data_IF_568915749211
#
_entry.id   IF_568915749211
#
_cell.length_a   1.000
_cell.length_b   1.000
_cell.length_c   1.000
_cell.angle_alpha   90.00
_cell.angle_beta   90.00
_cell.angle_gamma   90.00
#
_symmetry.space_group_name_H-M   'P 1'
#
loop_
_entity.id
_entity.type
_entity.pdbx_description
1 polymer ?
#
# COMPACT_ATOMS: atom_id res chain seq x y z
N UNK A 1 -6.66 19.57 -6.69
CA UNK A 1 -5.99 18.72 -6.62
C UNK A 1 -6.40 17.90 -5.65
N UNK A 2 -5.84 16.43 -5.49
CA UNK A 2 -6.37 15.57 -4.19
C UNK A 2 -4.97 15.59 -3.17
N UNK A 3 -6.14 15.67 -2.13
CA UNK A 3 -5.15 16.27 -1.06
C UNK A 3 -4.66 15.00 -0.45
N UNK A 4 -3.76 14.26 0.34
CA UNK A 4 -3.72 12.80 1.37
C UNK A 4 -3.78 13.66 2.84
N UNK A 5 -4.89 13.08 3.51
CA UNK A 5 -4.62 13.54 5.26
C UNK A 5 -4.45 12.57 5.87
N UNK A 6 -3.77 12.57 7.35
CA UNK A 6 -3.52 11.73 8.39
C UNK A 6 -5.54 11.57 8.88
N UNK A 7 -5.50 10.12 8.94
CA UNK A 7 -6.95 9.75 9.71
C UNK A 7 -6.58 8.54 10.75
N UNK A 8 -7.49 8.26 11.57
CA UNK A 8 -7.31 7.29 12.29
C UNK A 8 -7.52 5.81 11.96
N UNK A 9 -7.39 4.85 12.37
CA UNK A 9 -7.11 3.39 12.34
C UNK A 9 -8.84 3.11 11.73
N UNK A 10 -9.56 3.47 12.33
CA UNK A 10 -11.07 2.66 12.12
C UNK A 10 -11.57 3.74 10.70
N UNK A 11 -11.34 4.98 10.55
CA UNK A 11 -11.59 5.34 9.50
C UNK A 11 -10.93 4.77 7.95
N UNK A 12 -9.71 4.45 8.10
CA UNK A 12 -8.84 3.83 7.22
C UNK A 12 -9.79 2.73 6.29
N UNK A 13 -9.71 1.87 7.78
CA UNK A 13 -10.01 0.38 7.37
C UNK A 13 -11.80 -0.08 6.93
N UNK A 14 -12.48 0.93 6.99
CA UNK A 14 -13.66 1.44 6.72
C UNK A 14 -13.49 1.60 5.02
N UNK A 15 -12.52 2.24 4.56
CA UNK A 15 -12.37 3.05 3.07
C UNK A 15 -11.70 1.80 2.42
N UNK A 16 -10.84 1.07 3.15
CA UNK A 16 -10.13 0.21 2.35
C UNK A 16 -10.66 -0.98 2.37
N UNK A 17 -11.78 -1.34 3.42
CA UNK A 17 -12.79 -2.60 3.21
C UNK A 17 -13.48 -2.13 2.23
N UNK A 18 -14.30 -1.36 2.02
CA UNK A 18 -14.85 -1.04 0.92
C UNK A 18 -14.63 -1.02 0.15
N UNK A 19 -13.25 -0.47 -0.52
CA UNK A 19 -12.80 -0.65 -1.94
C UNK A 19 -12.44 -2.38 -2.10
N UNK A 20 -11.76 -3.23 -1.08
CA UNK A 20 -11.97 -4.24 -1.58
C UNK A 20 -13.24 -5.00 -1.95
N UNK A 21 -14.52 -4.29 -1.17
CA UNK A 21 -15.61 -4.96 -1.90
C UNK A 21 -16.24 -4.85 -3.26
N UNK A 22 -15.74 -3.37 -3.51
CA UNK A 22 -15.76 -2.55 -4.86
C UNK A 22 -14.92 -3.40 -6.13
N UNK A 23 -13.50 -4.10 -6.25
CA UNK A 23 -12.82 -4.04 -6.54
C UNK A 23 -11.90 -5.21 -6.31
N UNK A 24 -11.74 -6.33 -7.45
CA UNK A 24 -11.11 -7.26 -7.09
C UNK A 24 -10.01 -7.21 -7.55
N UNK A 25 -9.61 -6.28 -8.18
CA UNK A 25 -8.11 -5.64 -8.46
C UNK A 25 -7.35 -5.46 -7.28
N UNK A 26 -7.81 -4.36 -6.02
CA UNK A 26 -7.98 -4.25 -4.83
C UNK A 26 -7.87 -5.21 -3.87
N UNK A 27 -8.93 -6.17 -3.94
CA UNK A 27 -8.40 -7.17 -3.31
C UNK A 27 -7.27 -8.20 -3.31
N UNK A 28 -6.96 -8.37 -4.28
CA UNK A 28 -6.09 -9.38 -5.18
C UNK A 28 -4.94 -8.68 -4.53
N UNK A 29 -4.70 -7.78 -4.47
CA UNK A 29 -3.22 -6.45 -3.87
C UNK A 29 -3.05 -6.07 -3.04
N UNK A 30 -3.96 -6.09 -1.79
CA UNK A 30 -3.45 -5.63 -0.84
C UNK A 30 -4.10 -6.53 0.24
N UNK A 31 -3.39 -6.74 1.43
CA UNK A 31 -3.88 -7.36 2.85
C UNK A 31 -5.29 -7.17 2.58
N UNK A 32 -6.10 -8.48 3.35
CA UNK A 32 -7.19 -8.28 4.11
C UNK A 32 -7.37 -6.84 5.20
N UNK A 33 -8.30 -5.96 5.35
CA UNK A 33 -8.41 -4.74 5.74
C UNK A 33 -8.21 -4.92 7.78
N UNK A 34 -8.77 -6.72 8.26
CA UNK A 34 -7.90 -6.98 9.73
C UNK A 34 -6.81 -7.24 9.64
N UNK A 35 -6.27 -7.91 8.67
CA UNK A 35 -4.64 -8.30 8.40
C UNK A 35 -3.89 -6.84 8.63
N UNK A 36 -4.20 -5.50 7.78
CA UNK A 36 -3.64 -4.72 7.81
C UNK A 36 -3.47 -4.08 9.04
N UNK A 37 -4.44 -3.73 10.15
CA UNK A 37 -4.35 -3.26 11.97
C UNK A 37 -3.11 -4.32 12.36
N UNK A 38 -3.30 -5.40 11.89
CA UNK A 38 -2.41 -6.64 12.68
C UNK A 38 -0.47 -6.47 12.27
N UNK A 39 -0.63 -6.26 10.75
CA UNK A 39 1.02 -6.22 10.32
C UNK A 39 1.38 -4.72 10.63
N UNK A 40 0.49 -3.51 10.96
CA UNK A 40 1.44 -1.64 10.96
C UNK A 40 0.72 -1.85 12.13
N UNK A 41 0.73 -1.94 13.42
CA UNK A 41 0.39 -1.73 15.16
C UNK A 41 1.17 -0.50 15.29
N UNK A 42 0.61 0.85 15.72
CA UNK A 42 0.87 2.06 15.87
C UNK A 42 1.34 2.47 14.75
N UNK A 43 0.96 2.20 13.58
CA UNK A 43 0.82 2.88 12.22
C UNK A 43 -0.12 4.53 12.32
N UNK A 44 1.09 5.46 10.95
CA UNK A 44 0.18 6.12 10.42
C UNK A 44 -0.88 5.92 9.51
N UNK A 45 -1.90 6.27 9.26
CA UNK A 45 -3.21 6.06 8.62
C UNK A 45 -3.31 7.17 7.30
N UNK A 46 -3.84 7.17 6.19
CA UNK A 46 -3.82 8.06 5.25
C UNK A 46 -4.88 7.69 4.11
N UNK A 47 -5.69 8.94 3.84
CA UNK A 47 -6.42 8.64 2.88
C UNK A 47 -6.79 10.12 2.37
N UNK A 48 -7.15 9.91 0.86
CA UNK A 48 -7.42 11.28 -0.09
C UNK A 48 -8.60 11.40 0.34
N UNK A 49 -8.56 12.58 0.02
CA UNK A 49 -9.78 14.20 0.65
C UNK A 49 -11.26 13.55 0.32
N UNK A 50 -11.34 12.67 -1.44
CA UNK A 50 -12.26 11.87 -1.80
C UNK A 50 -12.12 10.38 -0.96
N UNK A 51 -11.73 10.38 -0.05
CA UNK A 51 -11.72 8.69 0.44
C UNK A 51 -11.23 7.34 -0.48
N UNK A 52 -10.80 7.82 -1.51
CA UNK A 52 -10.73 6.60 -2.85
C UNK A 52 -9.59 6.06 -2.84
N UNK A 53 -8.89 7.05 -2.04
CA UNK A 53 -6.76 6.12 -1.78
C UNK A 53 -6.38 6.10 -1.05
N UNK A 54 -5.39 5.75 -0.27
CA UNK A 54 -4.93 5.56 0.69
C UNK A 54 -3.61 4.34 1.26
N UNK A 55 -3.20 4.85 2.09
CA UNK A 55 -2.19 3.68 2.58
C UNK A 55 -1.78 4.07 4.13
N UNK A 56 -0.80 3.18 4.75
CA UNK A 56 -0.51 3.25 6.20
C UNK A 56 0.95 2.77 6.12
N UNK A 57 1.60 3.62 6.81
CA UNK A 57 2.73 3.61 7.54
C UNK A 57 3.32 3.40 8.61
N UNK A 58 3.85 2.13 9.03
CA UNK A 58 4.45 2.00 10.77
C UNK A 58 5.98 2.81 10.80
N UNK A 59 6.16 2.64 12.06
CA UNK A 59 6.90 3.69 12.66
C UNK A 59 8.54 3.25 12.19
N UNK A 60 8.42 2.17 11.67
CA UNK A 60 10.26 1.64 11.07
C UNK A 60 9.87 2.06 9.19
N UNK A 61 8.65 2.85 9.24
CA UNK A 61 9.11 3.23 7.42
C UNK A 61 8.31 1.88 6.63
N UNK A 62 7.98 0.83 7.03
CA UNK A 62 7.27 -0.28 6.55
C UNK A 62 5.86 0.25 6.19
N UNK A 63 5.72 0.35 4.84
CA UNK A 63 4.50 0.85 4.15
C UNK A 63 3.73 -0.68 3.70
N UNK A 64 2.17 -0.13 3.51
CA UNK A 64 1.33 -1.24 3.69
C UNK A 64 -0.59 -0.93 2.76
N UNK A 65 -1.08 -1.29 2.76
CA UNK A 65 -2.20 -1.11 1.96
C UNK A 65 -2.62 -0.13 1.28
N UNK A 66 -1.91 0.09 0.35
CA UNK A 66 -1.97 1.22 -0.69
C UNK A 66 -3.18 0.80 -1.46
N UNK A 67 -3.97 1.57 -1.60
CA UNK A 67 -5.22 1.32 -2.70
C UNK A 67 -5.47 2.36 -3.06
N UNK A 68 -6.25 2.63 -4.53
CA UNK A 68 -6.98 3.34 -5.09
C UNK A 68 -8.56 3.42 -5.76
N UNK A 69 -9.40 3.48 -5.64
CA UNK A 69 -10.71 3.14 -6.54
C UNK A 69 -10.40 4.09 -8.02
N UNK A 70 -9.60 5.38 -7.64
CA UNK A 70 -9.54 6.10 -9.23
C UNK A 70 -8.43 5.62 -9.79
N UNK A 71 -8.36 5.63 -11.16
CA UNK A 71 -7.03 5.71 -11.85
C UNK A 71 -6.25 6.71 -11.96
N UNK A 72 -4.62 6.79 -12.26
CA UNK A 72 -4.23 7.14 -12.53
C UNK A 72 -3.14 7.61 -11.04
N UNK A 73 -3.84 7.37 -9.62
CA UNK A 73 -3.08 7.78 -8.88
C UNK A 73 -2.08 7.14 -8.36
N UNK A 74 -1.40 5.93 -8.49
CA UNK A 74 -0.73 5.60 -8.21
C UNK A 74 0.84 6.29 -7.92
N UNK A 75 1.26 6.70 -9.31
CA UNK A 75 2.80 7.66 -8.50
C UNK A 75 2.54 9.04 -7.54
N UNK A 76 1.21 9.24 -7.41
CA UNK A 76 1.20 10.26 -6.33
C UNK A 76 0.93 9.87 -5.26
N UNK A 77 0.44 8.79 -4.79
CA UNK A 77 0.56 8.07 -3.88
C UNK A 77 1.39 7.45 -3.10
N UNK A 78 2.48 7.00 -3.92
CA UNK A 78 4.17 6.48 -3.91
C UNK A 78 4.74 7.26 -2.97
N UNK A 79 5.02 9.17 -3.82
CA UNK A 79 5.65 9.64 -3.49
C UNK A 79 4.81 10.65 -2.19
N UNK A 80 3.45 10.53 -1.73
CA UNK A 80 3.18 10.82 -0.64
C UNK A 80 3.71 10.26 0.66
N UNK A 81 3.68 8.77 0.21
CA UNK A 81 4.02 7.43 1.08
C UNK A 81 5.53 8.15 1.49
N UNK A 82 6.30 8.29 0.43
CA UNK A 82 7.58 8.63 0.12
C UNK A 82 7.66 9.84 1.64
N UNK A 83 7.42 10.84 1.43
CA UNK A 83 6.93 11.87 1.70
C UNK A 83 6.62 11.99 3.86
N UNK A 84 5.93 11.00 3.77
CA UNK A 84 5.66 10.68 5.46
C UNK A 84 6.04 9.63 5.74
N UNK A 85 7.40 8.74 5.11
CA UNK A 85 8.21 8.26 5.45
C UNK A 85 8.27 7.10 5.76
N UNK A 86 7.85 6.04 4.15
CA UNK A 86 7.67 4.93 3.47
C UNK A 86 9.38 4.68 3.10
N UNK A 87 9.63 3.16 3.76
CA UNK A 87 11.37 3.43 3.31
C UNK A 87 11.14 1.61 3.49
N UNK A 88 10.39 0.98 3.33
CA UNK A 88 9.91 -0.20 2.84
C UNK A 88 9.01 -1.02 2.66
N UNK A 89 8.59 -1.95 1.94
CA UNK A 89 7.32 -2.64 1.45
C UNK A 89 7.66 -3.96 0.92
N UNK A 90 6.64 -4.67 1.00
CA UNK A 90 6.20 -5.34 -0.21
C UNK A 90 5.07 -5.93 -1.14
N UNK A 91 5.17 -6.40 -1.85
CA UNK A 91 3.93 -6.44 -3.16
C UNK A 91 3.89 -7.72 -3.46
N UNK A 92 2.77 -7.67 -4.47
CA UNK A 92 2.88 -9.41 -5.24
C UNK A 92 3.90 -8.76 -6.50
N UNK A 93 4.18 -9.13 -7.32
CA UNK A 93 4.88 -9.18 -8.37
C UNK A 93 3.97 -9.15 -9.46
N UNK A 94 4.25 -8.52 -10.74
CA UNK A 94 3.22 -7.24 -11.49
C UNK A 94 3.42 -6.31 -11.84
N UNK A 95 2.47 -5.80 -11.87
CA UNK A 95 2.71 -4.18 -12.10
C UNK A 95 3.36 -3.04 -10.63
N UNK A 96 2.89 -3.60 -9.31
CA UNK A 96 3.52 -2.84 -8.22
C UNK A 96 4.73 -2.77 -8.08
N UNK A 97 5.82 -3.88 -8.23
CA UNK A 97 7.33 -3.10 -8.32
C UNK A 97 7.95 -2.40 -9.63
N UNK A 98 7.18 -2.36 -10.67
CA UNK A 98 7.10 -0.72 -11.69
C UNK A 98 6.65 -0.04 -11.12
N UNK A 99 5.53 0.11 -10.57
CA UNK A 99 5.32 1.56 -9.58
C UNK A 99 6.10 2.09 -8.76
N UNK A 100 6.70 1.20 -7.67
CA UNK A 100 7.30 1.28 -6.83
C UNK A 100 9.05 1.51 -7.23
N UNK A 101 9.44 0.79 -8.24
CA UNK A 101 10.75 1.48 -8.97
C UNK A 101 10.91 2.67 -9.92
N UNK A 102 10.01 2.94 -10.46
CA UNK A 102 9.98 4.64 -10.81
C UNK A 102 10.00 5.40 -9.50
N UNK A 103 9.92 5.08 -8.35
CA UNK A 103 10.10 5.53 -7.06
C UNK A 103 11.35 5.52 -6.41
N UNK A 104 12.25 4.92 -6.69
CA UNK A 104 13.20 4.43 -6.08
C UNK A 104 13.42 3.32 -5.13
N UNK A 105 12.75 2.66 -5.21
CA UNK A 105 12.33 1.57 -4.66
C UNK A 105 12.96 0.12 -5.22
N UNK A 106 13.59 -0.75 -4.74
CA UNK A 106 14.62 -1.50 -5.07
C UNK A 106 14.54 -2.89 -4.75
N UNK A 107 14.09 -4.18 -5.33
CA UNK A 107 13.93 -5.17 -4.88
C UNK A 107 14.95 -5.97 -4.37
N UNK A 108 14.99 -6.11 -2.89
CA UNK A 108 16.22 -7.04 -2.33
C UNK A 108 15.78 -8.46 -1.73
N UNK A 109 14.52 -8.72 -2.12
CA UNK A 109 14.36 -10.34 -1.60
C UNK A 109 13.14 -10.64 -2.52
N UNK A 110 12.75 -12.12 -2.77
CA UNK A 110 12.01 -12.65 -3.07
C UNK A 110 11.08 -13.73 -2.59
N UNK A 111 10.09 -14.41 -2.31
CA UNK A 111 9.38 -15.40 -2.04
C UNK A 111 8.11 -15.79 -2.86
N UNK A 112 8.16 -17.20 -2.65
CA UNK A 112 7.04 -17.53 -3.47
C UNK A 112 6.01 -17.63 -2.64
N UNK A 113 4.47 -17.35 -3.60
CA UNK A 113 3.35 -17.17 -2.67
C UNK A 113 3.17 -18.36 -1.72
N UNK A 114 2.65 -18.65 -0.84
CA UNK A 114 1.87 -19.45 -0.23
C UNK A 114 0.62 -20.23 -0.85
N UNK A 115 0.19 -19.28 -1.58
CA UNK A 115 -0.71 -20.33 -2.66
C UNK A 115 -0.11 -20.73 -3.50
N UNK A 116 -0.17 -22.31 -4.06
CA UNK A 116 0.35 -22.52 -5.37
C UNK A 116 0.15 -21.81 -6.53
N UNK A 117 1.13 -21.41 -7.59
CA UNK A 117 0.27 -20.70 -8.42
C UNK A 117 0.12 -19.51 -8.50
N UNK A 118 0.22 -18.84 -7.36
CA UNK A 118 0.01 -17.35 -6.60
C UNK A 118 1.49 -16.26 -7.17
N UNK A 119 0.94 -15.24 -7.26
CA UNK A 119 2.54 -14.26 -7.69
C UNK A 119 3.49 -14.24 -6.36
N UNK A 120 4.77 -14.45 -6.88
CA UNK A 120 5.92 -14.13 -5.96
C UNK A 120 5.67 -12.97 -5.05
N UNK A 121 5.71 -12.79 -3.44
CA UNK A 121 6.05 -11.99 -2.86
C UNK A 121 7.24 -10.94 -3.24
N UNK A 122 7.10 -10.10 -3.44
CA UNK A 122 8.58 -8.95 -3.62
C UNK A 122 8.78 -7.55 -2.39
N UNK A 123 10.19 -7.64 -1.93
CA UNK A 123 10.15 -7.06 -0.43
C UNK A 123 10.90 -6.16 -1.31
N UNK A 124 10.77 -4.58 -1.10
CA UNK A 124 11.26 -3.90 -1.79
C UNK A 124 12.06 -2.45 -0.58
N UNK A 125 12.85 -1.98 -0.99
CA UNK A 125 13.23 -0.56 -0.17
C UNK A 125 13.17 0.23 -0.75
N UNK A 126 13.75 1.46 -0.50
CA UNK A 126 13.72 2.80 -0.76
C UNK A 126 15.67 3.20 -0.26
N UNK A 127 16.03 2.86 -1.83
CA UNK A 127 17.60 3.57 -2.16
C UNK A 127 17.72 4.72 -1.93
N UNK A 128 17.99 5.34 -1.02
CA UNK A 128 18.59 6.74 -1.28
C UNK A 128 19.74 6.93 -1.52
#
# INVERSE_FOLDING_TARGET
MTQINSVDLMTYLIRVATAQMESEIIKDNTSPAAEIADSIPNGNYYLSDDGNSGYAIDPSGYAGGLFSTVKGRGDMLVKSAIGNGARNLDCFDGYLPKLYARHGFVEYKREANWTPGGPDVVFMHLNN
#
